data_IF_830625511807
#
_entry.id   IF_830625511807
#
_cell.length_a   1.000
_cell.length_b   1.000
_cell.length_c   1.000
_cell.angle_alpha   90.00
_cell.angle_beta   90.00
_cell.angle_gamma   90.00
#
_symmetry.space_group_name_H-M   'P 1'
#
loop_
_entity.id
_entity.type
_entity.pdbx_description
1 polymer ?
#
# COMPACT_ATOMS: atom_id res chain seq x y z
N UNK A 1 -6.27 -15.48 2.82
CA UNK A 1 -5.43 -14.60 1.96
C UNK A 1 -6.60 -13.57 1.25
N UNK A 2 -5.58 -12.25 1.37
CA UNK A 2 -6.62 -10.64 0.64
C UNK A 2 -6.14 -10.98 -0.80
N UNK A 3 -7.35 -10.91 -1.57
CA UNK A 3 -7.32 -11.21 -2.85
C UNK A 3 -7.17 -9.79 -3.71
N UNK A 4 -7.49 -8.54 -2.89
CA UNK A 4 -7.53 -6.94 -3.94
C UNK A 4 -7.07 -6.37 -3.47
N UNK A 5 -6.08 -5.73 -3.80
CA UNK A 5 -5.79 -4.05 -2.84
C UNK A 5 -6.29 -3.16 -3.91
N UNK A 6 -7.15 -2.37 -3.50
CA UNK A 6 -7.52 -1.06 -3.47
C UNK A 6 -6.29 -0.16 -3.84
N UNK A 7 -5.87 0.64 -4.48
CA UNK A 7 -4.84 2.03 -4.90
C UNK A 7 -5.04 3.01 -5.98
N UNK A 8 -4.89 4.32 -4.74
CA UNK A 8 -5.23 5.01 -5.44
C UNK A 8 -4.40 5.87 -4.97
N UNK A 9 -2.99 6.46 -5.64
CA UNK A 9 -1.86 7.25 -5.39
C UNK A 9 -2.52 8.60 -5.51
N UNK A 10 -2.10 9.09 -3.83
CA UNK A 10 -2.39 10.68 -3.47
C UNK A 10 -1.30 11.51 -3.45
N UNK A 11 0.11 11.13 -3.07
CA UNK A 11 1.33 12.28 -3.75
C UNK A 11 2.42 11.18 -3.80
N UNK A 12 3.00 11.88 -4.19
CA UNK A 12 4.51 11.23 -4.35
C UNK A 12 5.45 12.79 -4.29
N UNK A 13 6.49 13.15 -3.60
CA UNK A 13 7.52 13.75 -3.65
C UNK A 13 8.41 12.97 -3.55
N UNK A 14 9.90 13.91 -3.81
CA UNK A 14 11.35 12.73 -3.76
C UNK A 14 11.83 12.21 -2.08
N UNK A 15 10.72 12.73 -1.27
CA UNK A 15 11.45 11.83 -0.24
C UNK A 15 10.21 10.96 0.59
N UNK A 16 8.84 11.29 -0.17
CA UNK A 16 7.97 10.71 0.21
C UNK A 16 6.72 10.00 0.23
N UNK A 17 6.00 8.98 -0.25
CA UNK A 17 5.16 8.61 -1.28
C UNK A 17 3.86 8.33 -0.27
N UNK A 18 2.69 8.83 -0.82
CA UNK A 18 1.66 8.52 -0.02
C UNK A 18 0.03 7.84 -0.55
N UNK A 19 -0.37 7.07 -0.13
CA UNK A 19 -1.49 6.45 -0.97
C UNK A 19 -2.15 5.85 -0.35
N UNK A 20 -3.67 5.46 -1.01
CA UNK A 20 -4.48 5.56 0.03
C UNK A 20 -4.65 3.46 -1.08
N UNK A 21 -5.09 2.83 0.44
CA UNK A 21 -4.85 0.95 0.37
C UNK A 21 -6.09 0.96 0.51
N UNK A 22 -7.42 -0.27 0.13
CA UNK A 22 -7.77 -0.78 0.58
C UNK A 22 -7.82 -1.99 0.45
N UNK A 23 -8.17 -2.89 1.45
CA UNK A 23 -8.09 -3.84 2.22
C UNK A 23 -9.58 -4.83 1.70
N UNK A 24 -9.80 -6.17 1.45
CA UNK A 24 -10.88 -6.47 1.20
C UNK A 24 -10.54 -8.08 1.76
N UNK A 25 -11.43 -8.34 2.37
CA UNK A 25 -11.28 -10.06 3.28
C UNK A 25 -12.08 -10.90 2.59
N UNK A 26 -11.23 -11.86 1.99
CA UNK A 26 -11.73 -12.85 1.45
C UNK A 26 -13.06 -13.71 2.37
N UNK A 27 -14.09 -13.54 1.27
CA UNK A 27 -15.51 -13.84 1.92
C UNK A 27 -16.40 -13.93 0.49
N UNK A 28 -17.05 -14.61 0.89
CA UNK A 28 -18.15 -15.10 -0.33
C UNK A 28 -19.33 -14.28 -0.95
N UNK A 29 -19.12 -13.57 -0.07
CA UNK A 29 -20.02 -11.94 0.12
C UNK A 29 -20.53 -11.15 -1.14
N UNK A 30 -20.63 -11.03 -1.80
CA UNK A 30 -20.39 -9.97 -3.25
C UNK A 30 -20.18 -8.53 -2.94
N UNK A 31 -21.01 -7.97 -1.57
CA UNK A 31 -20.18 -6.41 -1.36
C UNK A 31 -19.75 -6.00 0.02
N UNK A 32 -18.72 -6.95 0.35
CA UNK A 32 -17.83 -6.68 1.28
C UNK A 32 -17.24 -5.38 1.09
N UNK A 33 -16.98 -4.32 2.00
CA UNK A 33 -16.77 -3.03 1.78
C UNK A 33 -15.02 -3.30 2.00
N UNK A 34 -14.32 -2.08 1.41
CA UNK A 34 -13.13 -2.13 1.38
C UNK A 34 -12.61 -1.57 2.81
N UNK A 35 -11.80 -2.24 3.45
CA UNK A 35 -10.96 -1.31 4.52
C UNK A 35 -10.17 -0.09 4.04
N UNK A 36 -10.36 0.88 4.06
CA UNK A 36 -9.19 1.65 3.47
C UNK A 36 -8.06 2.55 4.65
N UNK A 37 -7.26 2.41 4.34
CA UNK A 37 -6.38 3.13 4.26
C UNK A 37 -5.44 3.86 4.19
N UNK A 38 -4.30 5.50 4.44
CA UNK A 38 -3.88 5.71 4.42
C UNK A 38 -2.19 5.32 4.40
N UNK A 39 -1.53 5.16 3.79
CA UNK A 39 -0.40 4.42 3.58
C UNK A 39 0.99 5.60 3.13
N UNK A 40 1.68 5.54 3.73
CA UNK A 40 3.38 6.17 3.59
C UNK A 40 4.51 5.42 3.55
N UNK A 41 4.96 5.60 2.63
CA UNK A 41 6.54 5.51 2.59
C UNK A 41 7.53 6.55 2.58
N UNK A 42 8.71 6.82 3.63
CA UNK A 42 9.52 8.17 3.40
C UNK A 42 11.07 7.61 3.03
N UNK A 43 11.45 8.31 2.29
CA UNK A 43 13.12 8.02 1.13
C UNK A 43 14.22 8.53 2.61
N UNK A 44 14.76 7.37 3.18
CA UNK A 44 16.26 7.36 3.77
C UNK A 44 17.32 7.41 3.62
N UNK A 45 18.45 7.14 3.98
CA UNK A 45 19.70 7.18 3.59
C UNK A 45 19.83 5.82 2.97
N UNK A 46 19.12 4.71 3.28
CA UNK A 46 19.02 2.98 2.62
C UNK A 46 18.02 2.68 2.00
N UNK A 47 17.37 4.30 1.29
CA UNK A 47 16.09 3.89 0.96
C UNK A 47 14.50 3.91 1.58
N UNK A 48 13.68 3.33 0.64
CA UNK A 48 12.14 4.04 0.86
C UNK A 48 11.80 2.80 2.11
N UNK A 49 11.48 3.76 3.21
CA UNK A 49 10.83 2.62 4.61
C UNK A 49 9.53 3.06 4.82
N UNK A 50 8.60 1.92 5.05
CA UNK A 50 7.13 1.97 5.72
C UNK A 50 6.76 2.46 6.73
N UNK A 51 6.29 3.49 6.65
CA UNK A 51 5.53 4.29 8.18
C UNK A 51 4.37 3.92 8.24
N UNK A 52 3.50 2.96 7.50
CA UNK A 52 2.01 2.56 8.10
C UNK A 52 1.99 1.80 9.10
N UNK A 53 1.08 0.99 9.81
CA UNK A 53 1.09 0.48 10.97
C UNK A 53 0.08 -0.98 10.32
N UNK A 54 0.21 -1.34 9.00
CA UNK A 54 -0.27 -2.50 8.40
C UNK A 54 0.86 -3.86 9.01
N UNK A 55 0.12 -4.86 8.88
CA UNK A 55 1.02 -6.06 8.62
C UNK A 55 1.92 -6.30 8.09
N UNK A 56 2.58 -6.66 8.15
CA UNK A 56 4.20 -7.39 7.43
C UNK A 56 3.56 -8.09 6.02
N UNK A 57 2.34 -8.90 5.97
CA UNK A 57 1.90 -9.54 4.88
C UNK A 57 1.26 -8.09 4.08
N UNK A 58 0.28 -7.12 4.38
CA UNK A 58 -0.10 -6.12 3.38
C UNK A 58 1.15 -5.47 3.18
N UNK A 59 1.85 -4.91 3.83
CA UNK A 59 3.24 -4.24 3.96
C UNK A 59 3.84 -5.09 1.95
N UNK A 60 4.24 -6.14 2.17
CA UNK A 60 4.06 -6.65 1.57
C UNK A 60 3.34 -6.49 0.50
N UNK A 61 2.02 -7.26 0.53
CA UNK A 61 1.25 -6.99 -1.18
C UNK A 61 1.18 -5.39 -1.43
N UNK A 62 1.07 -4.29 -0.51
CA UNK A 62 1.34 -3.05 -0.76
C UNK A 62 2.59 -2.59 -1.85
N UNK A 63 3.45 -3.08 -1.28
CA UNK A 63 5.21 -3.09 -1.99
C UNK A 63 5.43 -3.41 -3.06
N UNK A 64 4.65 -4.81 -3.17
CA UNK A 64 4.70 -5.53 -4.99
C UNK A 64 3.56 -4.84 -5.78
N UNK A 65 2.48 -3.98 -5.11
CA UNK A 65 1.36 -3.18 -6.16
C UNK A 65 2.08 -2.70 -7.32
N UNK A 66 2.05 -3.23 -8.44
CA UNK A 66 2.46 -2.60 -9.47
C UNK A 66 2.83 -1.13 -10.18
N UNK A 67 1.96 -0.06 -9.22
CA UNK A 67 1.89 1.26 -8.74
C UNK A 67 2.87 1.59 -8.01
N UNK A 68 3.48 1.19 -7.02
CA UNK A 68 4.15 1.32 -5.40
C UNK A 68 5.25 0.71 -6.09
N UNK A 69 5.87 -0.55 -6.62
CA UNK A 69 7.28 -1.64 -7.13
C UNK A 69 7.43 -0.02 -7.55
N UNK A 70 7.53 0.10 -8.60
CA UNK A 70 8.58 1.27 -9.45
C UNK A 70 8.88 2.34 -8.70
N UNK A 71 8.11 2.73 -7.79
CA UNK A 71 8.31 3.98 -6.92
C UNK A 71 9.48 3.69 -5.93
N UNK A 72 9.36 2.75 -5.44
CA UNK A 72 10.09 1.96 -4.25
C UNK A 72 11.22 1.70 -4.76
N UNK A 73 11.28 1.50 -6.17
CA UNK A 73 13.07 1.09 -6.73
C UNK A 73 13.55 1.97 -7.48
N UNK A 74 13.32 3.07 -7.19
CA UNK A 74 13.86 4.63 -8.23
C UNK A 74 14.32 5.06 -6.78
#
# INVERSE_FOLDING_TARGET
MLKRVYWSKLNDSHDKITAKAGFRKESNKLYEPYELYLETWEKEESGWVYKGSQPEQRQQQLEAHPAIEPLLKS
#
